data_IF_352519813961
#
_entry.id   IF_352519813961
#
_cell.length_a   1.000
_cell.length_b   1.000
_cell.length_c   1.000
_cell.angle_alpha   90.00
_cell.angle_beta   90.00
_cell.angle_gamma   90.00
#
_symmetry.space_group_name_H-M   'P 1'
#
loop_
_entity.id
_entity.type
_entity.pdbx_description
1 polymer ?
#
# COMPACT_ATOMS: atom_id res chain seq x y z
N UNK A 1 -7.78 -0.03 -21.36
CA UNK A 1 -7.49 -1.23 -21.01
C UNK A 1 -7.59 -1.97 -19.85
N UNK A 2 -8.26 -2.81 -19.22
CA UNK A 2 -8.04 -3.38 -18.20
C UNK A 2 -6.77 -4.34 -17.97
N UNK A 3 -5.63 -3.93 -17.23
CA UNK A 3 -4.56 -5.20 -17.25
C UNK A 3 -4.73 -6.60 -16.43
N UNK A 4 -6.30 -6.63 -16.01
CA UNK A 4 -6.56 -8.17 -15.90
C UNK A 4 -6.54 -9.11 -17.24
N UNK A 5 -7.22 -7.99 -17.73
CA UNK A 5 -7.16 -8.76 -19.68
C UNK A 5 -6.19 -9.57 -20.03
N UNK A 6 -4.92 -9.48 -19.68
CA UNK A 6 -3.62 -9.63 -20.08
C UNK A 6 -3.15 -11.38 -18.98
N UNK A 7 -3.98 -11.20 -18.08
CA UNK A 7 -3.83 -12.22 -17.35
C UNK A 7 -3.98 -13.47 -17.84
N UNK A 8 -3.49 -14.33 -17.29
CA UNK A 8 -4.12 -16.03 -17.98
C UNK A 8 -5.05 -16.41 -16.85
N UNK A 9 -5.70 -16.93 -17.32
CA UNK A 9 -7.05 -17.50 -16.68
C UNK A 9 -6.39 -18.20 -15.36
N UNK A 10 -6.95 -17.74 -14.03
CA UNK A 10 -6.45 -18.64 -12.64
C UNK A 10 -7.61 -19.02 -11.96
N UNK A 11 -8.44 -19.89 -12.83
CA UNK A 11 -10.06 -20.74 -11.98
C UNK A 11 -10.12 -21.08 -10.58
N UNK A 12 -8.84 -20.72 -10.03
CA UNK A 12 -8.50 -21.76 -8.59
C UNK A 12 -8.51 -20.66 -7.46
N UNK A 13 -8.29 -19.26 -8.35
CA UNK A 13 -8.11 -17.88 -6.95
C UNK A 13 -9.30 -18.25 -5.98
N UNK A 14 -8.94 -18.08 -4.62
CA UNK A 14 -9.88 -17.84 -3.65
C UNK A 14 -10.70 -16.39 -3.52
N UNK A 15 -11.54 -15.78 -3.52
CA UNK A 15 -12.09 -14.32 -3.05
C UNK A 15 -12.54 -14.44 -1.80
N UNK A 16 -12.21 -13.63 -1.12
CA UNK A 16 -12.99 -13.25 0.85
C UNK A 16 -13.42 -11.89 0.64
N UNK A 17 -14.23 -11.87 1.24
CA UNK A 17 -14.63 -10.06 1.73
C UNK A 17 -14.07 -10.65 3.25
N UNK A 18 -13.04 -9.83 3.86
CA UNK A 18 -12.39 -9.51 5.04
C UNK A 18 -13.55 -8.33 6.22
N UNK A 19 -14.11 -8.41 7.00
CA UNK A 19 -15.19 -7.15 7.50
C UNK A 19 -14.21 -7.27 9.34
N UNK A 20 -14.55 -6.28 9.90
CA UNK A 20 -14.58 -5.94 11.05
C UNK A 20 -14.80 -4.83 11.67
N UNK A 21 -15.30 -4.82 13.00
CA UNK A 21 -15.07 -2.95 13.62
C UNK A 21 -14.04 -2.89 14.23
N UNK A 22 -13.98 -1.47 14.48
CA UNK A 22 -12.41 -1.23 15.22
C UNK A 22 -13.04 0.23 15.82
N UNK A 23 -12.67 1.01 16.63
CA UNK A 23 -12.97 1.78 17.29
C UNK A 23 -14.94 2.90 16.91
N UNK A 24 -15.83 1.49 16.79
CA UNK A 24 -17.01 2.13 15.83
C UNK A 24 -17.25 2.57 14.52
N UNK A 25 -15.99 1.81 13.90
CA UNK A 25 -16.27 2.21 12.70
C UNK A 25 -16.43 0.75 11.85
N UNK A 26 -16.89 0.72 10.72
CA UNK A 26 -16.68 -0.79 10.34
C UNK A 26 -15.72 -0.54 9.20
N UNK A 27 -15.12 -1.73 9.23
CA UNK A 27 -14.29 -2.08 7.54
C UNK A 27 -14.16 -2.79 7.18
N UNK A 28 -14.40 -3.04 5.50
CA UNK A 28 -14.23 -3.80 4.69
C UNK A 28 -12.82 -4.45 3.92
N UNK A 29 -12.43 -5.28 3.64
CA UNK A 29 -11.17 -5.37 2.64
C UNK A 29 -11.52 -7.00 1.79
N UNK A 30 -10.48 -6.75 1.03
CA UNK A 30 -10.49 -8.02 0.02
C UNK A 30 -9.60 -8.89 -0.13
N UNK A 31 -9.42 -10.43 0.18
CA UNK A 31 -8.62 -10.95 0.44
C UNK A 31 -8.36 -11.58 -0.97
N UNK A 32 -7.22 -12.07 -1.73
CA UNK A 32 -7.25 -12.98 -3.21
C UNK A 32 -5.89 -13.92 -2.08
N UNK A 33 -6.44 -15.51 -2.43
CA UNK A 33 -5.34 -16.39 -2.18
C UNK A 33 -4.99 -17.24 -3.48
N UNK A 34 -4.26 -18.38 -3.35
CA UNK A 34 -3.67 -18.94 -4.45
C UNK A 34 -4.82 -20.03 -4.06
N UNK A 35 -4.69 -20.87 -5.38
CA UNK A 35 -5.26 -22.83 -4.88
C UNK A 35 -4.87 -23.18 -3.52
N UNK A 36 -5.96 -23.47 -2.67
CA UNK A 36 -6.08 -24.23 -1.96
C UNK A 36 -5.15 -25.53 -1.46
N UNK A 37 -4.71 -26.50 -2.90
CA UNK A 37 -3.69 -27.22 -3.05
C UNK A 37 -2.57 -27.05 -2.87
N UNK A 38 -2.16 -25.49 -2.93
CA UNK A 38 -0.51 -24.95 -2.19
C UNK A 38 -0.33 -24.80 -0.77
N UNK A 39 -1.71 -25.00 -0.25
CA UNK A 39 -1.47 -24.99 1.05
C UNK A 39 -1.58 -23.17 1.47
N UNK A 40 -1.20 -23.49 3.31
CA UNK A 40 -1.06 -21.42 3.36
C UNK A 40 0.05 -21.02 2.97
N UNK A 41 -0.54 -19.50 2.83
CA UNK A 41 0.52 -18.95 1.82
C UNK A 41 1.06 -17.81 2.67
N UNK A 42 2.24 -17.08 2.88
CA UNK A 42 2.47 -15.69 3.48
C UNK A 42 1.56 -14.35 2.73
N UNK A 43 0.98 -13.80 4.19
CA UNK A 43 0.16 -12.62 4.11
C UNK A 43 1.12 -11.60 3.20
N UNK A 44 0.37 -10.42 2.46
CA UNK A 44 0.73 -9.53 1.36
C UNK A 44 -0.47 -8.53 1.76
N UNK A 45 -0.16 -7.44 3.20
CA UNK A 45 -0.94 -6.42 3.14
C UNK A 45 -1.10 -5.40 1.48
N UNK A 46 -2.10 -4.63 1.24
CA UNK A 46 -2.37 -3.96 0.31
C UNK A 46 -3.01 -2.69 0.52
N UNK A 47 -2.14 -1.40 0.89
CA UNK A 47 -3.05 -0.63 1.39
C UNK A 47 -3.40 0.84 -0.23
N UNK A 48 -4.12 1.49 -0.19
CA UNK A 48 -4.45 1.93 -1.24
C UNK A 48 -4.01 3.79 -0.86
N UNK A 49 -4.48 3.94 -1.99
CA UNK A 49 -3.76 5.29 -2.46
C UNK A 49 -4.59 6.44 -1.51
N UNK A 50 -4.56 7.73 -1.46
CA UNK A 50 -5.65 8.24 -0.62
C UNK A 50 -6.89 8.77 -1.14
N UNK A 51 -7.34 8.08 -2.16
CA UNK A 51 -8.67 7.91 -3.01
C UNK A 51 -9.67 6.78 -2.03
N UNK A 52 -8.57 5.97 -0.97
CA UNK A 52 -9.47 4.71 -0.84
C UNK A 52 -9.30 3.57 -1.42
N UNK A 53 -10.06 2.27 -1.20
CA UNK A 53 -9.81 0.97 -1.06
C UNK A 53 -11.08 1.09 -2.89
N UNK A 54 -9.63 0.81 -3.66
CA UNK A 54 -10.77 0.58 -5.29
C UNK A 54 -10.15 -0.73 -6.07
N UNK A 55 -10.72 -0.85 -6.89
CA UNK A 55 -10.51 -1.90 -7.87
C UNK A 55 -8.88 -2.53 -8.27
N UNK A 56 -8.22 -1.25 -8.55
CA UNK A 56 -6.95 -1.55 -8.62
C UNK A 56 -6.14 -1.95 -7.25
N UNK A 57 -6.37 -1.53 -5.95
CA UNK A 57 -5.97 -2.44 -4.83
C UNK A 57 -6.58 -4.18 -4.82
N UNK A 58 -7.31 -4.18 -5.52
CA UNK A 58 -8.06 -5.65 -5.71
C UNK A 58 -7.31 -6.44 -6.81
N UNK A 59 -6.65 -5.64 -7.37
CA UNK A 59 -5.86 -6.12 -8.95
C UNK A 59 -4.92 -6.67 -8.42
N UNK A 60 -3.97 -5.61 -7.56
CA UNK A 60 -2.98 -5.79 -6.09
C UNK A 60 -2.81 -7.43 -5.56
N UNK A 61 -4.10 -6.76 -5.36
CA UNK A 61 -4.12 -8.28 -4.16
C UNK A 61 -4.35 -9.93 -5.21
N UNK A 62 -4.95 -9.20 -6.18
CA UNK A 62 -4.59 -10.86 -7.10
C UNK A 62 -4.14 -10.93 -7.74
N UNK A 63 -3.02 -9.94 -8.10
CA UNK A 63 -1.76 -10.17 -8.66
C UNK A 63 -0.85 -10.75 -7.77
N UNK A 64 -0.68 -10.65 -6.41
CA UNK A 64 0.32 -11.43 -5.72
C UNK A 64 -0.16 -12.64 -5.43
N UNK A 65 -1.62 -12.76 -5.25
CA UNK A 65 -2.25 -14.22 -5.06
C UNK A 65 -1.36 -15.13 -6.19
N UNK A 66 -1.75 -14.71 -7.63
CA UNK A 66 -1.11 -15.06 -8.91
C UNK A 66 0.29 -15.11 -8.56
N UNK A 67 0.98 -14.79 -7.81
CA UNK A 67 2.33 -15.04 -7.56
C UNK A 67 2.59 -15.93 -6.37
N UNK A 68 1.69 -16.48 -5.92
CA UNK A 68 1.62 -17.39 -4.68
C UNK A 68 1.84 -17.13 -3.52
N UNK A 69 1.50 -15.66 -3.06
CA UNK A 69 1.42 -15.25 -1.91
C UNK A 69 -0.29 -14.98 -1.79
N UNK A 70 -0.69 -14.81 -0.55
CA UNK A 70 -2.40 -14.24 -0.17
C UNK A 70 -1.92 -12.90 -0.26
N UNK A 71 -2.97 -12.16 -0.74
CA UNK A 71 -2.93 -10.73 -1.20
C UNK A 71 -4.42 -9.77 -0.34
N UNK A 72 -3.99 -9.39 0.33
CA UNK A 72 -5.24 -8.78 1.53
C UNK A 72 -5.55 -7.28 0.97
N UNK A 73 -6.28 -6.59 -0.43
CA UNK A 73 -6.30 -5.20 -0.24
C UNK A 73 -7.47 -4.34 0.91
N UNK A 74 -6.86 -3.80 1.92
CA UNK A 74 -7.64 -3.07 3.06
C UNK A 74 -7.76 -2.00 2.87
N UNK A 75 -9.01 -1.50 3.48
CA UNK A 75 -9.47 -0.71 3.88
C UNK A 75 -9.11 0.62 4.99
N UNK A 76 -8.43 1.84 4.27
CA UNK A 76 -8.41 2.59 6.22
C UNK A 76 -9.18 3.65 6.34
N UNK A 77 -10.13 3.87 5.74
CA UNK A 77 -11.33 4.73 5.68
C UNK A 77 -12.33 4.41 5.95
N UNK A 78 -12.95 2.89 5.97
CA UNK A 78 -14.22 2.42 6.70
C UNK A 78 -15.58 3.35 6.20
N UNK A 79 -16.22 3.69 6.95
CA UNK A 79 -17.56 4.44 7.05
C UNK A 79 -17.40 5.68 6.49
N UNK A 80 -16.23 6.37 6.72
CA UNK A 80 -16.00 7.36 6.13
C UNK A 80 -16.11 7.79 4.86
N UNK A 81 -15.64 7.28 4.24
CA UNK A 81 -15.84 6.88 3.01
C UNK A 81 -16.30 5.35 2.34
N UNK A 82 -17.76 5.91 2.54
CA UNK A 82 -19.02 4.44 2.12
C UNK A 82 -18.07 3.80 0.48
N UNK A 83 -18.64 2.42 0.97
CA UNK A 83 -18.22 1.68 0.14
C UNK A 83 -18.59 2.07 -1.45
N UNK A 84 -20.14 2.49 -1.95
CA UNK A 84 -20.56 2.82 -2.58
C UNK A 84 -19.95 4.28 -3.35
N UNK A 85 -19.19 4.82 -2.52
CA UNK A 85 -18.58 6.17 -2.80
C UNK A 85 -16.85 6.20 -3.05
N UNK A 86 -17.05 4.35 -2.67
CA UNK A 86 -15.31 4.85 -3.33
C UNK A 86 -14.63 4.45 -4.54
N UNK A 87 -15.65 4.05 -5.58
CA UNK A 87 -15.73 4.36 -6.71
C UNK A 87 -15.21 5.53 -7.34
N UNK A 88 -14.27 5.55 -8.24
CA UNK A 88 -14.57 7.30 -8.64
C UNK A 88 -15.55 7.94 -9.80
N UNK A 89 -15.86 8.75 -9.24
CA UNK A 89 -17.43 9.58 -9.60
C UNK A 89 -17.14 9.74 -11.30
N UNK A 90 -18.15 8.83 -11.70
CA UNK A 90 -18.53 9.39 -13.08
C UNK A 90 -18.39 11.08 -13.29
N UNK A 91 -19.55 11.35 -12.91
CA UNK A 91 -19.89 12.80 -12.77
C UNK A 91 -18.58 14.01 -12.93
N UNK A 92 -17.86 14.50 -13.41
CA UNK A 92 -17.17 15.49 -12.93
C UNK A 92 -17.10 16.67 -12.25
N UNK A 93 -18.53 16.51 -11.93
CA UNK A 93 -19.02 18.02 -10.77
C UNK A 93 -18.97 17.29 -9.60
N UNK A 94 -18.82 15.89 -9.54
CA UNK A 94 -19.03 15.15 -7.85
C UNK A 94 -16.89 14.76 -7.60
N UNK A 95 -16.22 14.78 -8.86
CA UNK A 95 -14.85 14.36 -8.58
C UNK A 95 -14.40 15.16 -7.35
N UNK A 96 -14.37 16.68 -7.05
CA UNK A 96 -13.80 17.32 -6.16
C UNK A 96 -14.38 16.94 -4.65
N UNK A 97 -15.80 16.81 -4.60
CA UNK A 97 -16.03 16.82 -3.25
C UNK A 97 -15.59 15.20 -2.60
N UNK A 98 -15.68 13.92 -3.79
CA UNK A 98 -15.15 12.92 -3.74
C UNK A 98 -13.60 12.92 -2.95
N UNK A 99 -12.92 13.86 -3.42
CA UNK A 99 -11.62 14.18 -3.37
C UNK A 99 -11.39 14.62 -1.83
N UNK A 100 -11.82 15.57 -1.67
CA UNK A 100 -11.70 16.45 -0.40
C UNK A 100 -12.55 15.41 0.95
N UNK A 101 -13.62 14.11 0.57
CA UNK A 101 -14.09 13.78 1.49
C UNK A 101 -12.64 12.90 1.92
N UNK A 102 -11.87 11.93 0.41
CA UNK A 102 -11.05 10.90 1.09
C UNK A 102 -9.84 11.86 1.67
N UNK A 103 -9.56 12.93 1.30
CA UNK A 103 -8.80 13.70 1.90
C UNK A 103 -9.03 14.25 3.44
N UNK A 104 -9.70 14.10 3.67
CA UNK A 104 -10.52 14.28 5.18
C UNK A 104 -9.78 12.86 5.94
N UNK A 105 -10.46 11.92 5.17
CA UNK A 105 -10.62 10.81 6.30
C UNK A 105 -8.99 10.41 5.92
N UNK A 106 -8.09 10.86 5.36
CA UNK A 106 -6.60 10.35 5.34
C UNK A 106 -6.27 11.68 6.63
N UNK A 107 -6.51 12.78 6.34
CA UNK A 107 -5.99 13.75 7.63
C UNK A 107 -6.34 13.27 8.96
N UNK A 108 -7.93 12.54 9.09
CA UNK A 108 -8.74 11.85 10.12
C UNK A 108 -6.98 10.70 10.71
N UNK A 109 -6.90 9.96 9.73
CA UNK A 109 -5.64 9.10 10.64
C UNK A 109 -4.81 10.13 11.33
N UNK A 110 -3.50 10.79 10.21
CA UNK A 110 -2.89 11.43 10.09
C UNK A 110 -2.60 12.34 11.72
N UNK A 111 -4.22 12.85 11.88
CA UNK A 111 -4.23 13.41 13.61
C UNK A 111 -4.25 12.83 14.70
N UNK A 112 -4.28 10.93 14.55
CA UNK A 112 -4.42 10.09 15.56
C UNK A 112 -3.37 8.74 14.73
N UNK A 113 -2.41 9.12 15.14
CA UNK A 113 -1.20 7.91 15.04
C UNK A 113 -0.64 6.85 15.79
N UNK A 114 -1.76 6.69 16.83
CA UNK A 114 -1.95 5.38 17.56
C UNK A 114 -3.57 4.93 16.98
N UNK A 115 -4.49 5.81 16.28
CA UNK A 115 -5.43 5.33 15.38
C UNK A 115 -5.02 4.34 14.70
N UNK A 116 -4.02 5.53 13.59
CA UNK A 116 -3.75 4.85 12.34
C UNK A 116 -2.76 3.24 12.42
N UNK A 117 -1.83 3.21 13.49
CA UNK A 117 -1.30 2.28 13.89
C UNK A 117 -2.20 1.05 14.37
N UNK A 118 -2.74 1.21 15.08
CA UNK A 118 -3.97 0.06 15.72
C UNK A 118 -4.87 -0.15 14.89
N UNK A 119 -5.65 0.52 13.29
CA UNK A 119 -5.94 -0.30 12.42
C UNK A 119 -5.20 -0.67 11.45
N UNK A 120 -3.99 -0.53 11.23
CA UNK A 120 -3.04 -1.33 10.84
C UNK A 120 -3.04 -2.75 11.61
N UNK A 121 -3.18 -2.68 12.94
CA UNK A 121 -2.26 -4.19 13.25
C UNK A 121 -4.00 -4.73 13.68
N UNK A 122 -5.11 -4.47 13.40
CA UNK A 122 -6.55 -5.07 13.33
C UNK A 122 -6.99 -5.49 11.97
N UNK A 123 -5.91 -5.05 10.82
CA UNK A 123 -5.99 -5.28 9.52
C UNK A 123 -4.91 -6.96 9.47
N UNK A 124 -3.86 -6.67 9.88
CA UNK A 124 -3.07 -7.65 10.38
C UNK A 124 -3.68 -8.74 10.94
N UNK A 125 -4.31 -8.54 12.10
CA UNK A 125 -5.05 -9.70 13.32
C UNK A 125 -6.07 -10.44 12.23
N UNK A 126 -6.75 -9.59 11.52
CA UNK A 126 -8.03 -9.69 10.85
C UNK A 126 -7.29 -11.03 10.12
N UNK A 127 -6.22 -10.54 8.80
CA UNK A 127 -6.00 -11.25 7.53
C UNK A 127 -5.01 -12.49 8.62
N UNK A 128 -4.10 -12.70 9.03
CA UNK A 128 -3.73 -13.74 9.55
C UNK A 128 -4.69 -14.67 10.03
N UNK A 129 -6.06 -14.22 10.50
CA UNK A 129 -6.75 -15.16 10.89
C UNK A 129 -7.22 -16.22 9.79
N UNK A 130 -7.14 -15.87 8.61
CA UNK A 130 -7.70 -16.70 7.30
C UNK A 130 -6.74 -17.90 7.44
N UNK A 131 -7.64 -19.08 6.95
CA UNK A 131 -7.14 -20.44 6.89
C UNK A 131 -5.79 -20.70 5.73
N UNK A 132 -6.07 -19.29 4.64
CA UNK A 132 -4.94 -19.50 3.57
C UNK A 132 -3.78 -18.66 3.59
N UNK A 133 -3.81 -18.13 5.04
CA UNK A 133 -2.25 -17.64 5.34
C UNK A 133 -1.44 -18.70 6.31
N UNK A 134 -0.11 -18.63 6.14
CA UNK A 134 0.47 -19.12 6.54
C UNK A 134 1.28 -18.98 8.03
N UNK A 135 1.69 -19.29 8.58
CA UNK A 135 1.96 -18.55 10.41
C UNK A 135 3.66 -18.61 10.36
N UNK A 136 4.17 -19.26 9.47
CA UNK A 136 5.64 -19.60 9.29
C UNK A 136 6.57 -18.42 9.19
N UNK A 137 5.82 -17.55 8.41
CA UNK A 137 6.67 -15.89 8.40
C UNK A 137 5.78 -15.16 8.13
N UNK A 138 6.44 -13.99 9.78
CA UNK A 138 5.27 -12.34 9.50
C UNK A 138 4.88 -12.18 7.88
N UNK A 139 3.55 -11.78 8.06
CA UNK A 139 3.41 -10.63 6.83
C UNK A 139 4.06 -9.62 6.46
N UNK A 140 4.03 -9.29 5.20
CA UNK A 140 4.48 -8.28 4.16
C UNK A 140 3.69 -6.83 4.18
N UNK A 141 3.86 -5.74 3.82
CA UNK A 141 2.83 -4.96 3.02
C UNK A 141 3.21 -4.03 2.43
N UNK A 142 2.82 -4.01 1.71
CA UNK A 142 3.04 -2.54 0.31
C UNK A 142 2.04 -1.62 0.34
N UNK A 143 2.69 -0.02 0.05
CA UNK A 143 1.13 0.63 -0.31
C UNK A 143 1.59 1.93 -1.17
N UNK A 144 0.98 2.52 -1.86
CA UNK A 144 0.60 3.69 -3.10
C UNK A 144 0.09 4.96 -1.81
N UNK A 145 1.20 5.98 -2.69
CA UNK A 145 1.05 7.13 -2.14
C UNK A 145 0.69 7.59 -0.65
N UNK A 146 -0.64 7.65 -0.08
CA UNK A 146 -0.88 7.60 1.18
C UNK A 146 -0.76 5.82 2.13
N UNK A 147 -1.33 4.66 0.98
CA UNK A 147 -0.55 3.51 1.47
C UNK A 147 1.00 3.18 1.80
N UNK A 148 1.50 3.63 0.66
CA UNK A 148 2.89 4.16 1.25
C UNK A 148 3.62 4.77 2.96
N UNK A 149 2.92 5.94 3.02
CA UNK A 149 3.15 6.41 4.32
C UNK A 149 2.35 5.67 5.52
N UNK A 150 1.44 4.76 5.14
CA UNK A 150 0.78 3.89 5.99
C UNK A 150 1.70 2.94 6.29
N UNK A 151 2.25 1.67 5.50
CA UNK A 151 3.16 1.09 5.66
C UNK A 151 4.55 1.22 6.47
N UNK A 152 5.08 2.37 6.29
CA UNK A 152 5.42 3.40 7.78
C UNK A 152 5.63 3.43 8.75
N UNK A 153 4.26 4.13 9.00
CA UNK A 153 3.36 4.06 9.95
C UNK A 153 3.18 2.23 10.77
N UNK A 154 3.23 1.33 10.00
CA UNK A 154 3.31 -0.18 10.80
C UNK A 154 4.96 -0.09 11.41
N UNK A 155 5.91 0.29 10.32
CA UNK A 155 7.02 -0.09 10.75
C UNK A 155 7.58 0.94 11.97
N UNK A 156 6.82 2.21 12.47
CA UNK A 156 7.21 2.84 13.37
C UNK A 156 6.21 2.51 14.79
N UNK A 157 5.12 1.79 13.99
CA UNK A 157 4.33 1.01 15.71
C UNK A 157 4.74 -0.42 15.51
N UNK A 158 6.38 -0.77 15.59
CA UNK A 158 6.56 -1.69 15.58
C UNK A 158 5.72 -3.07 14.95
N UNK A 159 5.17 -2.90 14.50
CA UNK A 159 4.19 -3.86 13.80
C UNK A 159 5.17 -5.20 13.24
N UNK A 160 4.48 -6.46 13.33
CA UNK A 160 5.36 -7.76 12.92
C UNK A 160 5.31 -8.14 11.45
N UNK A 161 5.77 -7.28 10.78
CA UNK A 161 5.96 -7.16 9.55
C UNK A 161 7.46 -7.98 9.05
N UNK A 162 8.16 -8.76 8.24
CA UNK A 162 8.58 -8.92 7.78
C UNK A 162 9.56 -7.87 6.37
N UNK A 163 8.70 -7.41 5.58
CA UNK A 163 9.05 -6.12 4.77
C UNK A 163 8.24 -5.27 4.65
N UNK A 164 8.03 -4.08 3.67
CA UNK A 164 7.52 -3.48 3.26
C UNK A 164 7.69 -2.66 2.69
N UNK A 165 7.49 -2.56 1.34
CA UNK A 165 7.38 -1.59 0.44
C UNK A 165 6.72 -0.22 0.11
N UNK A 166 7.20 0.84 -0.46
CA UNK A 166 6.31 2.34 -0.07
C UNK A 166 6.64 2.42 -1.60
N UNK A 167 5.27 2.09 -2.28
CA UNK A 167 5.60 3.03 -3.77
C UNK A 167 5.10 4.85 -3.89
N UNK A 168 6.19 5.35 -4.08
CA UNK A 168 5.85 6.84 -4.35
C UNK A 168 5.05 7.36 -3.28
N UNK A 169 5.40 6.86 -1.76
CA UNK A 169 4.68 7.21 -0.88
C UNK A 169 5.28 8.25 -0.04
N UNK A 170 4.71 9.10 0.70
CA UNK A 170 4.79 10.36 1.67
C UNK A 170 5.65 10.03 2.67
N UNK A 171 6.83 10.26 3.07
CA UNK A 171 8.01 9.12 3.68
C UNK A 171 7.55 9.77 5.80
N UNK A 172 6.32 10.95 5.91
CA UNK A 172 6.03 10.90 7.07
C UNK A 172 5.23 11.24 6.98
N UNK A 173 4.16 10.85 8.23
CA UNK A 173 2.82 10.94 8.90
C UNK A 173 2.60 12.78 9.28
N UNK A 174 1.79 13.47 8.75
CA UNK A 174 1.64 15.12 9.19
C UNK A 174 2.67 15.77 8.36
N UNK A 175 3.69 15.76 7.08
CA UNK A 175 3.74 16.11 6.20
C UNK A 175 3.04 16.54 5.05
N UNK A 176 2.30 17.67 4.60
CA UNK A 176 1.68 18.26 3.76
C UNK A 176 2.18 19.20 2.60
N UNK A 177 2.57 18.81 1.77
CA UNK A 177 2.81 19.83 0.78
C UNK A 177 2.05 20.48 0.03
N UNK A 178 0.56 20.68 0.21
CA UNK A 178 -0.48 21.10 -0.55
C UNK A 178 -1.67 21.00 0.70
N UNK A 179 -1.72 21.35 2.19
CA UNK A 179 -2.96 21.87 2.53
C UNK A 179 -3.90 22.32 2.02
N UNK A 180 -3.66 23.19 1.30
CA UNK A 180 -4.72 23.98 0.93
C UNK A 180 -5.77 23.68 -0.32
N UNK A 181 -4.72 22.46 -1.04
CA UNK A 181 -6.15 22.52 -1.85
C UNK A 181 -7.55 21.41 -1.63
N UNK A 182 -7.61 20.81 -0.64
CA UNK A 182 -9.07 20.32 -0.06
C UNK A 182 -9.34 21.40 1.18
N UNK A 183 -8.51 22.28 1.63
CA UNK A 183 -9.26 23.26 2.95
C UNK A 183 -8.80 22.29 4.15
N UNK A 184 -8.34 21.23 4.16
CA UNK A 184 -7.99 20.50 5.21
C UNK A 184 -6.73 20.72 5.54
N UNK A 185 -5.60 20.96 7.06
CA UNK A 185 -4.77 21.02 7.57
C UNK A 185 -3.99 19.98 8.16
N UNK A 186 -3.17 19.21 7.60
CA UNK A 186 -2.08 18.02 8.73
C UNK A 186 -1.62 19.00 9.66
N UNK A 187 -1.76 18.06 10.88
CA UNK A 187 -1.18 18.12 11.87
C UNK A 187 0.75 18.70 11.89
N UNK A 188 1.37 19.04 12.41
CA UNK A 188 2.87 19.16 12.04
C UNK A 188 3.10 18.09 12.86
N UNK A 189 4.18 17.29 12.38
CA UNK A 189 5.09 16.11 12.86
C UNK A 189 5.40 16.23 14.20
N UNK A 190 4.63 15.32 15.24
CA UNK A 190 5.09 15.20 16.91
C UNK A 190 6.19 13.84 16.53
N UNK A 191 7.26 14.34 17.15
CA UNK A 191 7.94 13.10 17.47
C UNK A 191 7.72 12.04 18.24
N UNK A 192 7.12 10.85 17.92
CA UNK A 192 6.56 9.66 18.09
C UNK A 192 7.60 8.94 18.96
N UNK A 193 7.06 9.00 20.37
CA UNK A 193 8.06 7.14 20.55
C UNK A 193 7.82 6.17 19.44
N UNK A 194 8.84 5.86 19.42
CA UNK A 194 8.78 4.88 17.84
C UNK A 194 9.16 3.41 18.58
N UNK A 195 8.44 2.50 18.84
CA UNK A 195 8.99 1.22 18.86
C UNK A 195 8.63 0.61 17.64
N UNK A 196 10.07 0.90 16.72
CA UNK A 196 9.98 0.34 15.86
C UNK A 196 10.69 -1.22 15.47
N UNK A 197 10.33 -2.27 14.25
CA UNK A 197 10.56 -3.55 14.64
C UNK A 197 11.80 -3.17 13.47
N UNK A 198 13.18 -3.65 13.98
CA UNK A 198 14.22 -3.88 13.32
C UNK A 198 14.57 -4.67 12.80
N UNK A 199 13.73 -5.91 12.48
CA UNK A 199 13.50 -6.95 11.73
C UNK A 199 12.84 -6.72 10.55
N UNK A 200 11.90 -5.71 10.11
CA UNK A 200 11.34 -5.61 9.04
C UNK A 200 12.25 -4.73 7.94
N UNK A 201 12.11 -5.37 6.59
CA UNK A 201 13.38 -4.48 5.84
C UNK A 201 12.22 -4.00 4.93
N UNK A 202 12.36 -2.41 4.74
CA UNK A 202 12.02 -1.06 4.51
C UNK A 202 12.85 -0.90 2.85
N UNK A 203 11.71 -0.69 2.10
CA UNK A 203 12.00 -0.57 0.83
C UNK A 203 11.03 0.82 0.28
N UNK A 204 11.63 1.71 -0.68
CA UNK A 204 11.31 3.03 -0.92
C UNK A 204 11.65 3.04 -2.08
N UNK A 205 10.77 2.98 -3.37
CA UNK A 205 10.69 3.73 -4.37
C UNK A 205 9.49 4.25 -4.61
N UNK A 206 10.67 5.55 -4.93
CA UNK A 206 10.56 6.96 -4.96
C UNK A 206 10.95 7.91 -6.51
N UNK A 207 10.16 8.64 -6.82
CA UNK A 207 10.16 9.38 -8.22
C UNK A 207 11.16 10.29 -7.92
N UNK A 208 12.11 10.48 -8.56
CA UNK A 208 13.01 11.66 -8.06
C UNK A 208 12.48 12.81 -8.60
N UNK A 209 11.28 12.99 -9.09
CA UNK A 209 10.57 14.13 -9.37
C UNK A 209 9.33 14.51 -9.03
N UNK A 210 9.12 13.88 -7.61
CA UNK A 210 7.99 13.80 -7.10
C UNK A 210 8.28 15.36 -6.47
N UNK A 211 6.87 16.00 -6.55
CA UNK A 211 7.05 17.39 -5.59
C UNK A 211 6.43 17.20 -4.22
N UNK A 212 5.40 15.96 -4.07
CA UNK A 212 5.16 15.12 -2.41
C UNK A 212 6.55 15.46 -1.91
N UNK A 213 7.39 15.03 -2.14
CA UNK A 213 8.88 13.96 -1.54
C UNK A 213 10.29 15.22 -1.44
N UNK A 214 10.37 16.39 -0.66
CA UNK A 214 11.47 16.76 -1.21
C UNK A 214 12.86 16.76 -0.41
N UNK A 215 13.79 17.17 -0.67
CA UNK A 215 15.17 16.55 -0.69
C UNK A 215 15.14 16.47 0.66
N UNK A 216 14.30 17.58 1.77
CA UNK A 216 14.24 18.04 3.10
C UNK A 216 13.27 17.02 3.97
N UNK A 217 12.37 16.17 3.63
CA UNK A 217 11.84 14.83 3.67
C UNK A 217 12.81 13.69 3.93
N UNK A 218 13.47 13.43 2.47
CA UNK A 218 14.71 12.05 2.57
C UNK A 218 15.32 12.21 3.38
N UNK A 219 15.86 13.43 4.05
CA UNK A 219 17.28 13.54 4.66
C UNK A 219 16.73 13.50 6.17
N UNK A 220 15.51 14.17 6.45
CA UNK A 220 15.12 13.24 7.73
C UNK A 220 14.68 11.84 8.00
N UNK A 221 13.93 11.33 6.96
CA UNK A 221 14.02 9.91 6.80
C UNK A 221 14.78 8.83 6.71
N UNK A 222 15.95 9.17 6.41
CA UNK A 222 17.01 8.33 6.52
C UNK A 222 17.63 8.55 8.04
N UNK A 223 17.88 9.70 8.44
CA UNK A 223 18.31 9.88 9.54
C UNK A 223 17.60 9.03 10.82
N UNK A 224 15.97 9.00 10.38
CA UNK A 224 14.86 8.28 11.36
C UNK A 224 15.22 6.84 11.16
N UNK A 225 15.81 6.27 9.94
CA UNK A 225 15.46 4.43 9.91
C UNK A 225 16.80 4.40 10.02
N UNK A 226 18.31 4.85 10.16
CA UNK A 226 19.34 4.59 10.77
C UNK A 226 19.43 4.77 12.05
N UNK A 227 19.07 5.73 12.96
CA UNK A 227 18.43 6.06 14.44
C UNK A 227 17.92 4.97 14.94
N UNK A 228 16.88 4.05 13.86
CA UNK A 228 15.94 3.29 14.07
C UNK A 228 16.97 1.58 14.53
N UNK A 229 18.15 1.52 13.64
CA UNK A 229 18.49 0.60 13.45
C UNK A 229 17.25 -0.48 12.74
N UNK A 230 16.82 0.46 11.45
CA UNK A 230 16.28 -0.75 10.53
C UNK A 230 16.79 -0.67 9.11
N UNK A 231 16.68 -1.57 8.71
CA UNK A 231 17.09 -2.51 7.55
C UNK A 231 16.53 -1.88 6.80
N UNK A 232 17.38 -0.61 5.52
CA UNK A 232 16.49 0.26 4.39
C UNK A 232 16.86 0.12 3.39
N UNK A 233 16.34 0.61 2.38
CA UNK A 233 17.00 0.96 0.99
C UNK A 233 15.76 1.78 0.22
N UNK A 234 16.38 2.89 -0.91
CA UNK A 234 15.94 3.85 -1.11
C UNK A 234 16.30 4.31 -2.46
N UNK A 235 15.45 4.32 -3.01
CA UNK A 235 15.67 3.91 -4.79
C UNK A 235 14.62 5.16 -5.26
N UNK A 236 15.20 6.00 -6.19
CA UNK A 236 14.78 7.17 -6.48
C UNK A 236 15.16 7.01 -8.41
N UNK A 237 14.43 6.89 -8.52
CA UNK A 237 13.88 7.06 -10.05
C UNK A 237 13.80 7.66 -10.75
N UNK A 238 14.89 8.48 -11.91
CA UNK A 238 15.34 9.42 -12.33
C UNK A 238 13.98 10.02 -13.29
N UNK A 239 13.43 11.36 -13.41
CA UNK A 239 12.46 11.75 -14.19
C UNK A 239 11.56 11.53 -13.78
N UNK A 240 10.54 10.89 -12.64
CA UNK A 240 9.65 10.07 -12.55
C UNK A 240 9.14 10.42 -11.70
N UNK A 241 7.88 11.11 -11.94
CA UNK A 241 6.98 11.73 -10.95
C UNK A 241 5.89 11.22 -9.81
N UNK A 242 5.71 11.67 -9.14
CA UNK A 242 4.40 10.78 -7.88
C UNK A 242 3.37 10.41 -8.67
N UNK A 243 3.22 8.95 -8.00
CA UNK A 243 2.16 8.15 -9.01
C UNK A 243 2.30 7.55 -9.65
N UNK A 244 3.48 7.16 -10.09
CA UNK A 244 4.23 6.75 -11.26
C UNK A 244 3.77 5.07 -11.19
N UNK A 245 3.71 4.02 -10.21
CA UNK A 245 2.88 2.99 -10.54
C UNK A 245 1.66 2.97 -10.05
N UNK A 246 0.65 3.93 -10.29
CA UNK A 246 -0.62 3.87 -10.46
C UNK A 246 -1.08 3.70 -12.10
N UNK A 247 -2.47 2.75 -12.21
CA UNK A 247 -2.49 2.93 -13.49
C UNK A 247 -3.38 4.17 -14.31
N UNK A 248 -3.11 4.38 -15.44
CA UNK A 248 -3.51 5.56 -15.91
C UNK A 248 -4.47 6.12 -15.66
N UNK A 249 -5.92 5.27 -15.24
CA UNK A 249 -7.00 5.63 -15.31
C UNK A 249 -7.49 6.20 -14.11
N UNK A 250 -6.49 6.15 -13.01
CA UNK A 250 -6.49 7.17 -11.52
C UNK A 250 -5.57 7.73 -11.12
N UNK A 251 -4.89 8.33 -11.79
CA UNK A 251 -4.12 9.46 -11.75
C UNK A 251 -3.85 10.36 -13.00
N UNK A 252 -3.25 11.50 -12.56
CA UNK A 252 -3.49 12.66 -13.46
C UNK A 252 -2.69 11.79 -14.91
N UNK A 253 -2.81 12.54 -16.16
CA UNK A 253 -2.17 12.51 -17.71
C UNK A 253 -0.66 12.56 -16.98
N UNK A 254 -0.05 11.38 -17.73
CA UNK A 254 1.34 11.55 -17.65
C UNK A 254 2.11 10.84 -16.09
N UNK A 255 1.25 10.70 -14.81
CA UNK A 255 1.77 10.03 -13.87
C UNK A 255 2.67 8.62 -14.31
N UNK A 256 1.81 7.92 -15.15
CA UNK A 256 2.61 6.32 -14.99
C UNK A 256 3.35 6.51 -16.13
N UNK A 257 4.97 5.84 -15.05
CA UNK A 257 5.89 5.74 -15.55
C UNK A 257 6.54 4.18 -15.98
N UNK A 258 6.56 3.58 -16.93
CA UNK A 258 6.37 2.20 -17.08
C UNK A 258 7.50 1.53 -17.07
N UNK A 259 8.76 2.20 -16.66
CA UNK A 259 10.19 1.79 -17.00
C UNK A 259 10.51 1.61 -15.09
N UNK A 260 10.24 3.01 -14.77
CA UNK A 260 9.62 2.74 -12.78
C UNK A 260 9.37 1.84 -12.57
N UNK A 261 7.73 1.77 -12.95
CA UNK A 261 6.80 0.70 -11.94
C UNK A 261 7.30 -0.53 -12.39
N UNK A 262 7.93 -0.61 -13.84
CA UNK A 262 8.22 -2.54 -13.79
C UNK A 262 9.64 -2.73 -12.94
N UNK A 263 10.75 -1.34 -13.02
CA UNK A 263 11.71 -2.01 -12.09
C UNK A 263 11.54 -2.10 -10.70
N UNK A 264 10.44 -0.89 -10.21
CA UNK A 264 10.27 -0.92 -8.73
C UNK A 264 9.53 -2.25 -8.24
N UNK A 265 8.20 -2.80 -9.55
CA UNK A 265 8.07 -4.06 -9.24
C UNK A 265 8.79 -5.09 -9.26
N UNK A 266 9.68 -5.29 -10.18
CA UNK A 266 10.80 -6.16 -9.90
C UNK A 266 11.90 -6.02 -8.44
N UNK A 267 11.92 -4.94 -7.69
CA UNK A 267 12.92 -4.80 -6.84
C UNK A 267 12.17 -5.30 -5.77
N UNK A 268 10.77 -5.00 -5.27
CA UNK A 268 9.75 -5.68 -4.31
C UNK A 268 9.73 -7.00 -4.74
N UNK A 269 9.65 -7.91 -6.18
CA UNK A 269 9.57 -9.08 -6.21
C UNK A 269 10.94 -10.07 -5.69
N UNK A 270 11.74 -8.94 -5.80
CA UNK A 270 13.64 -9.90 -5.37
C UNK A 270 13.33 -9.46 -3.75
N UNK A 271 13.03 -8.25 -3.26
CA UNK A 271 12.92 -8.63 -2.21
C UNK A 271 11.83 -9.95 -1.22
N UNK A 272 10.54 -9.72 -1.98
CA UNK A 272 9.94 -10.90 -1.44
C UNK A 272 10.26 -12.37 -1.75
N UNK A 273 11.42 -12.46 -2.79
CA UNK A 273 11.66 -14.06 -2.51
C UNK A 273 13.34 -14.21 -1.22
N UNK A 274 13.70 -12.84 -0.87
CA UNK A 274 14.88 -12.78 0.12
C UNK A 274 13.96 -13.12 1.35
N UNK A 275 12.66 -12.32 1.89
CA UNK A 275 11.74 -12.74 3.21
C UNK A 275 10.92 -13.75 3.27
N UNK A 276 10.37 -14.25 1.75
CA UNK A 276 9.69 -15.22 1.46
C UNK A 276 10.21 -16.62 0.50
N UNK A 277 11.47 -17.26 1.36
CA UNK A 277 12.34 -17.91 0.53
C UNK A 277 11.70 -19.44 -0.01
N UNK A 278 10.76 -19.86 0.42
CA UNK A 278 9.99 -20.71 0.62
C UNK A 278 8.92 -20.38 -0.48
N UNK A 279 8.37 -19.62 -1.01
CA UNK A 279 7.38 -19.24 -2.41
C UNK A 279 7.78 -19.32 -3.97
N UNK A 280 7.80 -20.62 -4.57
CA UNK A 280 7.99 -20.32 -6.06
C UNK A 280 7.01 -19.01 -6.77
N UNK A 281 7.65 -18.22 -6.95
CA UNK A 281 7.07 -17.13 -7.78
C UNK A 281 6.49 -17.24 -9.08
N UNK A 282 5.16 -17.74 -9.17
CA UNK A 282 4.77 -17.85 -10.91
C UNK A 282 4.97 -16.14 -11.54
N UNK A 283 5.59 -16.81 -12.76
CA UNK A 283 5.78 -15.60 -13.39
C UNK A 283 4.00 -14.76 -13.98
N UNK A 284 4.25 -14.00 -14.13
CA UNK A 284 2.53 -13.48 -14.53
C UNK A 284 2.18 -12.05 -15.83
N UNK A 285 3.98 -12.08 -16.34
CA UNK A 285 4.00 -11.13 -17.20
C UNK A 285 3.61 -9.63 -16.99
N UNK A 286 2.45 -9.31 -16.19
CA UNK A 286 2.32 -7.85 -16.20
C UNK A 286 1.41 -7.78 -14.88
N UNK A 287 1.93 -6.44 -13.89
CA UNK A 287 1.59 -6.33 -13.14
C UNK A 287 -0.03 -5.38 -12.95
N UNK A 288 -0.39 -5.22 -12.08
CA UNK A 288 -1.90 -4.67 -11.89
C UNK A 288 -2.04 -3.50 -12.23
N UNK A 289 -1.21 -2.29 -12.29
CA UNK A 289 -1.02 -1.04 -13.31
C UNK A 289 -0.96 -1.33 -14.97
N UNK A 290 -0.05 -2.70 -15.75
CA UNK A 290 -0.85 -2.97 -16.75
C UNK A 290 1.16 -2.55 -17.36
N UNK A 291 1.88 -2.41 -16.57
CA UNK A 291 2.92 -2.62 -17.38
C UNK A 291 3.51 -4.05 -17.32
N UNK A 292 4.32 -4.60 -18.62
CA UNK A 292 5.07 -5.63 -18.62
C UNK A 292 6.06 -6.03 -17.63
N UNK A 293 5.97 -7.32 -16.91
CA UNK A 293 7.52 -7.88 -16.36
C UNK A 293 7.93 -8.95 -17.07
N UNK A 294 8.92 -8.74 -16.91
CA UNK A 294 9.30 -9.89 -17.83
C UNK A 294 10.20 -11.56 -16.70
#
# INVERSE_FOLDING_TARGET
MNPTEFWPPAPDLQHRAIAFEFRGHAFEGSLVAPSAALGPRPLVLVIHNYQGLKQFDRDVAEYLARLGYVGLAIDMYGDRVPSDEREFPKDPNQIEAFQTKCFEAMVWLDHDPDLFRGLLDAWLVAGKADVAVSDAASPAAIGYCFGGMAVLEGVRGGLDLSAVVSFHGLLQTGEDPSPARFGATRPALKPIANDYNAKTIVLIENGAEDHLVSQANKDRFFAEMDAAGVDWSFVDHAKTPHGFALPRRIGPPGHLHETADRRSTQNMLSLFREVFPNVEQAAVGFNAAGTMIP
#
